data_IF_724901032035
#
_entry.id   IF_724901032035
#
_cell.length_a   1.000
_cell.length_b   1.000
_cell.length_c   1.000
_cell.angle_alpha   90.00
_cell.angle_beta   90.00
_cell.angle_gamma   90.00
#
_symmetry.space_group_name_H-M   'P 1'
#
loop_
_entity.id
_entity.type
_entity.pdbx_description
1 polymer ?
#
# COMPACT_ATOMS: atom_id res chain seq x y z
N UNK A 1 68.31 -34.11 8.43
CA UNK A 1 68.82 -32.77 8.30
C UNK A 1 67.30 -32.45 7.66
N UNK A 2 66.65 -31.88 8.21
CA UNK A 2 65.40 -31.24 7.64
C UNK A 2 65.12 -30.09 7.32
N UNK A 3 64.93 -29.80 6.18
CA UNK A 3 64.97 -28.53 5.50
C UNK A 3 63.16 -28.50 5.28
N UNK A 4 62.69 -27.70 6.25
CA UNK A 4 60.97 -27.06 5.61
C UNK A 4 61.35 -25.50 5.12
N UNK A 5 60.94 -25.74 3.70
CA UNK A 5 60.82 -24.23 3.08
C UNK A 5 59.05 -23.75 3.40
N UNK A 6 59.25 -22.51 4.02
CA UNK A 6 57.90 -22.25 4.34
C UNK A 6 58.33 -21.29 3.25
N UNK A 7 56.66 -21.29 2.17
CA UNK A 7 56.62 -19.97 0.85
C UNK A 7 55.81 -19.35 1.47
N UNK A 8 55.97 -17.80 1.62
CA UNK A 8 55.26 -16.95 1.90
C UNK A 8 53.72 -16.93 1.22
N UNK A 9 52.48 -16.37 1.20
CA UNK A 9 51.81 -16.09 0.78
C UNK A 9 51.83 -15.08 -0.17
N UNK A 10 51.37 -14.93 -1.68
CA UNK A 10 51.73 -14.48 -2.69
C UNK A 10 50.26 -13.59 -2.54
N UNK A 11 50.54 -11.79 -2.26
CA UNK A 11 49.56 -11.28 -2.08
C UNK A 11 49.03 -10.80 -3.92
N UNK A 12 47.99 -11.16 -3.88
CA UNK A 12 47.07 -11.49 -5.45
C UNK A 12 46.61 -9.40 -5.35
N UNK A 13 47.24 -8.83 -5.48
CA UNK A 13 46.59 -7.24 -5.39
C UNK A 13 45.11 -6.80 -6.69
N UNK A 14 45.01 -7.96 -7.35
CA UNK A 14 43.60 -7.83 -8.17
C UNK A 14 42.12 -8.03 -7.38
N UNK A 15 42.47 -8.35 -6.37
CA UNK A 15 41.20 -8.57 -5.22
C UNK A 15 40.72 -7.56 -4.78
N UNK A 16 40.15 -6.71 -5.57
CA UNK A 16 39.15 -5.44 -5.21
C UNK A 16 38.28 -5.97 -4.88
N UNK A 17 37.79 -5.67 -3.44
CA UNK A 17 36.78 -5.61 -3.31
C UNK A 17 35.51 -5.15 -3.57
N UNK A 18 35.18 -5.18 -4.50
CA UNK A 18 34.11 -4.63 -5.21
C UNK A 18 32.46 -5.17 -4.17
N UNK A 19 32.67 -4.47 -2.79
CA UNK A 19 31.47 -4.74 -2.15
C UNK A 19 30.13 -4.45 -3.39
N UNK A 20 29.63 -5.95 -3.33
CA UNK A 20 28.42 -5.97 -4.08
C UNK A 20 27.36 -5.31 -3.67
N UNK A 21 27.13 -3.87 -3.44
CA UNK A 21 25.88 -3.44 -2.85
C UNK A 21 24.80 -3.38 -3.99
N UNK A 22 24.14 -4.73 -4.11
CA UNK A 22 23.01 -4.68 -5.12
C UNK A 22 22.23 -3.92 -4.10
N UNK A 23 21.70 -3.10 -4.37
CA UNK A 23 20.35 -1.86 -4.73
C UNK A 23 19.43 -2.59 -3.78
N UNK A 24 18.79 -2.75 -2.42
CA UNK A 24 17.57 -3.06 -2.23
C UNK A 24 16.76 -3.79 -3.15
N UNK A 25 16.34 -4.68 -3.25
CA UNK A 25 14.95 -5.42 -4.25
C UNK A 25 13.90 -4.93 -3.47
N UNK A 26 13.38 -3.51 -3.76
CA UNK A 26 12.01 -3.14 -3.63
C UNK A 26 10.93 -4.02 -3.64
N UNK A 27 10.37 -4.99 -2.38
CA UNK A 27 9.21 -5.79 -2.73
C UNK A 27 7.98 -5.03 -2.37
N UNK A 28 6.86 -5.73 -3.01
CA UNK A 28 5.74 -5.30 -2.74
C UNK A 28 5.28 -5.54 -0.99
N UNK A 29 3.99 -5.19 -0.13
CA UNK A 29 4.07 -5.41 0.60
C UNK A 29 3.73 -6.94 0.68
N UNK A 30 4.15 -7.42 2.04
CA UNK A 30 4.00 -8.72 2.56
C UNK A 30 2.47 -8.80 2.82
N UNK A 31 1.17 -9.36 2.44
CA UNK A 31 0.63 -9.81 3.00
C UNK A 31 0.38 -10.13 4.54
N UNK A 32 -0.99 -8.94 5.11
CA UNK A 32 -0.61 -9.03 6.26
C UNK A 32 -1.82 -7.96 6.69
N UNK A 33 -1.82 -7.04 7.50
CA UNK A 33 -2.52 -6.08 8.20
C UNK A 33 -2.02 -4.52 8.48
N UNK A 34 -2.57 -3.70 7.50
CA UNK A 34 -2.00 -2.56 7.68
C UNK A 34 -2.86 -0.84 7.65
N UNK A 35 -2.27 0.01 8.30
CA UNK A 35 -2.70 1.16 7.51
C UNK A 35 -2.68 2.34 6.43
N UNK A 36 -3.67 2.26 5.56
CA UNK A 36 -2.91 2.79 4.33
C UNK A 36 -3.32 4.47 4.34
N UNK A 37 -2.22 5.01 4.20
CA UNK A 37 -2.13 6.75 4.00
C UNK A 37 -1.70 6.94 3.26
N UNK A 38 -2.29 8.41 2.68
CA UNK A 38 -2.05 8.83 1.86
C UNK A 38 -0.30 9.59 2.05
N UNK A 39 0.53 9.53 0.95
CA UNK A 39 1.97 9.60 1.02
C UNK A 39 2.16 11.36 1.51
N UNK A 40 1.68 12.01 0.73
CA UNK A 40 1.82 13.77 0.63
C UNK A 40 1.05 14.06 2.54
N UNK A 41 -0.22 13.83 2.27
CA UNK A 41 -0.92 14.58 3.29
C UNK A 41 -1.00 13.87 4.59
N UNK A 42 -0.75 12.30 4.72
CA UNK A 42 -0.77 11.29 5.74
C UNK A 42 -1.76 11.02 6.19
N UNK A 43 -3.03 11.54 5.59
CA UNK A 43 -4.48 11.02 6.00
C UNK A 43 -4.98 9.47 5.73
N UNK A 44 -5.42 8.86 6.48
CA UNK A 44 -5.70 7.28 6.78
C UNK A 44 -7.08 7.18 6.21
N UNK A 45 -6.77 6.02 4.92
CA UNK A 45 -7.83 5.42 4.87
C UNK A 45 -9.12 5.03 5.68
N UNK A 46 -10.35 4.88 6.07
CA UNK A 46 -11.39 4.69 6.62
C UNK A 46 -12.75 4.39 6.28
N UNK A 47 -13.15 3.02 6.91
CA UNK A 47 -14.42 2.67 6.52
C UNK A 47 -15.56 3.12 7.33
N UNK A 48 -15.17 3.94 8.24
CA UNK A 48 -16.12 4.70 8.62
C UNK A 48 -16.15 6.12 8.78
N UNK A 49 -17.22 7.12 8.78
CA UNK A 49 -16.97 8.41 8.44
C UNK A 49 -17.81 9.03 9.46
N UNK A 50 -17.46 10.54 9.95
CA UNK A 50 -19.12 11.03 10.44
C UNK A 50 -20.33 10.95 10.14
N UNK A 51 -20.44 10.55 8.80
CA UNK A 51 -21.89 9.85 8.53
C UNK A 51 -22.44 8.46 8.47
N UNK A 52 -21.26 7.28 9.52
CA UNK A 52 -21.42 6.52 9.42
C UNK A 52 -20.69 5.58 9.07
N UNK A 53 -20.89 3.87 8.91
CA UNK A 53 -20.11 3.31 8.06
C UNK A 53 -20.70 3.05 7.02
N UNK A 54 -19.18 2.90 6.13
CA UNK A 54 -19.22 3.00 4.58
C UNK A 54 -20.41 1.86 4.28
N UNK A 55 -20.82 2.57 2.51
CA UNK A 55 -21.77 1.44 1.76
C UNK A 55 -21.35 0.96 0.77
N UNK A 56 -21.57 -0.20 0.02
CA UNK A 56 -21.45 -0.14 -1.15
C UNK A 56 -21.54 1.05 -2.51
N UNK A 57 -20.32 1.12 -3.07
CA UNK A 57 -20.34 1.78 -4.48
C UNK A 57 -20.39 3.61 -3.75
N UNK A 58 -20.03 3.93 -2.56
CA UNK A 58 -19.58 4.67 -1.79
C UNK A 58 -18.21 5.07 -2.12
N UNK A 59 -17.49 6.11 -2.34
CA UNK A 59 -16.45 6.48 -2.60
C UNK A 59 -15.34 6.38 -1.54
N UNK A 60 -14.27 5.69 -1.74
CA UNK A 60 -13.50 5.53 -0.59
C UNK A 60 -12.71 6.85 -0.59
N UNK A 61 -12.25 6.63 1.21
CA UNK A 61 -11.71 8.50 1.21
C UNK A 61 -10.77 8.37 2.33
N UNK A 62 -9.63 9.37 2.38
CA UNK A 62 -8.77 9.32 3.45
C UNK A 62 -9.27 10.20 4.28
N UNK A 63 -9.20 10.34 5.43
CA UNK A 63 -9.68 11.56 6.50
C UNK A 63 -8.29 11.48 7.66
N UNK A 64 -7.78 13.07 8.04
CA UNK A 64 -6.62 13.11 8.99
C UNK A 64 -6.94 12.58 10.27
N UNK A 65 -6.24 12.19 11.02
CA UNK A 65 -6.49 11.28 12.41
C UNK A 65 -7.52 10.36 12.32
N UNK A 66 -7.74 9.44 11.24
CA UNK A 66 -8.55 8.31 11.15
C UNK A 66 -8.44 7.16 12.30
N UNK A 67 -7.20 6.97 12.51
CA UNK A 67 -6.50 6.24 13.40
C UNK A 67 -7.17 6.19 14.93
N UNK A 68 -7.08 7.34 15.04
CA UNK A 68 -7.23 7.89 16.28
C UNK A 68 -9.05 7.79 16.57
N UNK A 69 -9.60 8.26 15.76
CA UNK A 69 -10.87 8.73 15.72
C UNK A 69 -12.10 6.85 15.41
N UNK A 70 -11.36 6.80 14.45
CA UNK A 70 -11.86 5.03 14.00
C UNK A 70 -11.03 4.05 14.18
N UNK A 71 -10.43 3.46 15.23
CA UNK A 71 -8.65 2.71 15.22
C UNK A 71 -9.26 0.98 14.85
N UNK A 72 -10.43 0.84 14.78
CA UNK A 72 -10.82 -0.59 13.66
C UNK A 72 -11.39 -0.56 12.36
N UNK A 73 -11.60 0.90 12.02
CA UNK A 73 -12.27 0.98 10.58
C UNK A 73 -11.02 1.61 9.91
N UNK A 74 -10.01 1.36 10.15
CA UNK A 74 -8.77 2.33 9.92
C UNK A 74 -7.43 1.49 9.42
N UNK A 75 -7.67 -0.09 9.69
CA UNK A 75 -7.06 -1.67 9.75
C UNK A 75 -7.97 -1.99 8.42
N UNK A 76 -6.73 -2.30 7.49
CA UNK A 76 -7.02 -3.06 6.33
C UNK A 76 -6.32 -4.82 6.46
N UNK A 77 -6.84 -5.54 6.05
CA UNK A 77 -6.13 -6.79 5.43
C UNK A 77 -5.62 -6.89 3.81
N UNK A 78 -4.47 -6.94 3.97
CA UNK A 78 -3.86 -7.33 2.21
C UNK A 78 -4.09 -8.65 1.99
N UNK A 79 -4.59 -8.82 0.83
CA UNK A 79 -4.28 -10.18 0.79
C UNK A 79 -4.05 -11.08 -0.68
N UNK A 80 -2.66 -11.44 -0.66
CA UNK A 80 -2.35 -11.58 -2.45
C UNK A 80 -2.53 -13.08 -2.74
N UNK A 81 -3.77 -12.76 -4.15
CA UNK A 81 -4.61 -14.19 -4.26
C UNK A 81 -3.85 -14.86 -5.48
N UNK A 82 -2.30 -14.70 -5.31
CA UNK A 82 -1.66 -15.75 -6.24
C UNK A 82 -0.30 -15.83 -5.42
N UNK A 83 0.14 -17.17 -4.88
CA UNK A 83 1.83 -17.01 -4.56
C UNK A 83 2.74 -16.73 -5.53
N UNK A 84 2.35 -16.35 -6.78
CA UNK A 84 3.61 -16.32 -7.83
C UNK A 84 3.63 -15.08 -8.37
N UNK A 85 2.30 -13.73 -8.04
CA UNK A 85 2.18 -12.16 -8.37
C UNK A 85 2.10 -11.72 -7.71
N UNK A 86 3.20 -11.77 -7.47
CA UNK A 86 3.96 -10.46 -5.77
C UNK A 86 3.32 -8.96 -5.78
N UNK A 87 2.51 -8.69 -6.95
CA UNK A 87 2.14 -7.08 -6.99
C UNK A 87 0.67 -7.12 -7.02
N UNK A 88 -0.05 -8.16 -7.02
CA UNK A 88 -1.53 -7.88 -6.69
C UNK A 88 -2.62 -8.22 -5.72
N UNK A 89 -3.12 -7.76 -5.27
CA UNK A 89 -3.46 -7.70 -3.89
C UNK A 89 -4.76 -7.37 -3.84
N UNK A 90 -5.87 -8.19 -3.00
CA UNK A 90 -7.21 -7.37 -2.44
C UNK A 90 -7.18 -7.06 -0.95
N UNK A 91 -8.08 -5.59 -0.98
CA UNK A 91 -7.65 -4.70 0.31
C UNK A 91 -8.83 -5.20 0.93
N UNK A 92 -9.25 -5.29 2.10
CA UNK A 92 -10.26 -5.67 3.26
C UNK A 92 -10.32 -4.91 4.16
N UNK A 93 -11.79 -4.22 4.84
CA UNK A 93 -11.50 -3.77 6.03
C UNK A 93 -12.09 -4.89 7.04
N UNK A 94 -11.54 -5.49 7.50
CA UNK A 94 -11.69 -6.64 8.85
C UNK A 94 -13.17 -6.59 9.10
N UNK A 95 -13.26 -5.44 9.54
CA UNK A 95 -14.41 -4.24 10.35
C UNK A 95 -15.96 -4.62 10.00
N UNK A 96 -16.05 -4.13 8.75
CA UNK A 96 -16.71 -3.84 7.86
C UNK A 96 -17.52 -4.64 6.94
N UNK A 97 -16.61 -5.56 6.80
CA UNK A 97 -16.35 -6.53 5.74
C UNK A 97 -15.93 -6.36 3.81
N UNK A 98 -16.13 -4.58 4.05
CA UNK A 98 -15.77 -3.82 2.46
C UNK A 98 -14.67 -3.83 1.88
N UNK A 99 -14.84 -4.43 0.77
CA UNK A 99 -13.28 -4.37 0.38
C UNK A 99 -13.34 -3.16 -0.60
N UNK A 100 -11.84 -2.32 -0.69
CA UNK A 100 -11.60 -1.32 -1.71
C UNK A 100 -11.47 -1.86 -3.02
N UNK A 101 -12.28 -1.51 -4.21
CA UNK A 101 -12.67 -1.89 -5.59
C UNK A 101 -12.63 -0.74 -6.42
N UNK A 102 -12.99 -0.81 -7.87
CA UNK A 102 -13.35 0.25 -8.53
C UNK A 102 -14.73 0.13 -8.73
N UNK A 103 -14.53 2.05 -9.06
CA UNK A 103 -16.72 2.30 -9.45
C UNK A 103 -16.13 3.23 -10.67
N UNK A 104 -17.24 4.48 -10.10
CA UNK A 104 -17.10 5.84 -10.41
C UNK A 104 -17.55 6.65 -9.53
N UNK A 105 -17.52 7.83 -9.80
CA UNK A 105 -18.00 8.97 -8.70
C UNK A 105 -19.18 9.72 -9.68
N UNK A 106 -19.88 10.88 -9.31
CA UNK A 106 -20.97 11.16 -9.57
C UNK A 106 -21.21 11.83 -10.80
N UNK A 107 -19.75 11.91 -11.53
CA UNK A 107 -19.41 12.11 -12.88
C UNK A 107 -19.02 11.49 -13.60
N UNK A 108 -19.28 9.94 -13.41
CA UNK A 108 -18.69 8.98 -14.03
C UNK A 108 -17.58 8.92 -14.25
N UNK A 109 -16.60 9.76 -14.11
CA UNK A 109 -14.83 9.07 -13.62
C UNK A 109 -14.73 8.26 -12.76
N UNK A 110 -13.55 6.97 -13.14
CA UNK A 110 -13.14 6.04 -12.87
C UNK A 110 -12.47 6.28 -11.14
N UNK A 111 -12.78 5.88 -10.05
CA UNK A 111 -12.66 5.65 -8.90
C UNK A 111 -12.56 5.00 -7.49
N UNK A 112 -11.66 5.17 -7.01
CA UNK A 112 -11.73 3.87 -5.41
C UNK A 112 -13.30 3.84 -4.88
N UNK A 113 -13.55 2.84 -4.93
CA UNK A 113 -15.09 2.77 -4.12
C UNK A 113 -15.44 1.33 -3.23
N UNK A 114 -16.04 1.56 -2.26
CA UNK A 114 -16.46 0.34 -1.40
C UNK A 114 -17.26 -0.42 -2.21
N UNK A 115 -16.96 -1.70 -1.85
CA UNK A 115 -17.00 -3.29 -3.09
C UNK A 115 -17.83 -4.00 -1.48
N UNK A 116 -18.60 -5.10 -1.87
CA UNK A 116 -19.22 -6.16 -1.66
C UNK A 116 -18.04 -7.34 -2.17
N UNK A 117 -17.26 -7.70 -3.02
CA UNK A 117 -16.49 -7.92 -3.89
C UNK A 117 -15.31 -8.05 -3.75
N UNK A 118 -14.03 -8.97 -3.48
CA UNK A 118 -12.58 -8.61 -3.97
C UNK A 118 -12.29 -8.02 -4.80
N UNK A 119 -11.46 -6.97 -5.44
CA UNK A 119 -10.79 -6.94 -6.49
C UNK A 119 -9.76 -6.50 -6.07
N UNK A 120 -9.09 -6.89 -7.30
CA UNK A 120 -7.06 -6.92 -7.25
C UNK A 120 -6.25 -5.28 -7.73
N UNK A 121 -5.80 -4.97 -6.90
CA UNK A 121 -5.32 -4.13 -7.16
C UNK A 121 -3.44 -4.18 -7.34
N UNK A 122 -3.44 -3.24 -8.02
CA UNK A 122 -1.26 -3.56 -8.56
C UNK A 122 -1.09 -2.25 -7.63
N UNK A 123 0.05 -3.28 -6.63
CA UNK A 123 0.85 -2.35 -5.63
C UNK A 123 2.20 -2.83 -5.83
N UNK A 124 3.06 -1.66 -6.12
CA UNK A 124 4.16 -1.81 -6.91
C UNK A 124 5.09 -0.76 -5.99
N UNK A 125 6.16 -1.31 -5.18
CA UNK A 125 6.74 -0.41 -4.30
C UNK A 125 7.35 0.82 -4.72
N UNK A 126 8.04 2.35 -4.17
CA UNK A 126 8.77 3.42 -4.49
C UNK A 126 9.41 3.29 -3.77
N UNK A 127 9.79 3.04 -2.58
CA UNK A 127 10.86 3.14 -1.43
C UNK A 127 10.39 2.54 -0.29
N UNK A 128 11.75 2.12 0.77
CA UNK A 128 10.75 1.68 1.94
C UNK A 128 9.61 1.90 2.47
N UNK A 129 8.60 0.80 2.82
CA UNK A 129 6.80 1.42 3.72
C UNK A 129 6.72 2.27 2.53
N UNK A 130 6.31 2.53 1.15
CA UNK A 130 5.47 3.07 0.42
C UNK A 130 5.55 2.53 -0.72
N UNK A 131 4.59 2.58 -1.41
CA UNK A 131 4.03 1.88 -2.70
C UNK A 131 2.85 2.75 -3.18
N UNK A 132 3.23 2.37 -4.92
CA UNK A 132 2.06 2.86 -5.76
C UNK A 132 1.09 1.74 -5.78
N UNK A 133 -0.78 2.54 -5.70
CA UNK A 133 -1.64 1.32 -5.12
C UNK A 133 -2.68 2.14 -6.91
N UNK A 134 -2.26 0.86 -8.12
CA UNK A 134 -2.94 1.38 -9.59
C UNK A 134 -3.93 0.64 -9.66
N UNK A 135 -5.08 1.57 -10.38
CA UNK A 135 -6.22 0.41 -11.09
C UNK A 135 -5.75 -0.07 -12.20
N UNK A 136 -5.75 -1.38 -12.04
CA UNK A 136 -5.81 -2.04 -13.53
C UNK A 136 -6.60 -1.48 -14.84
N UNK A 137 -5.34 -1.12 -15.78
CA UNK A 137 -6.49 -0.69 -16.75
C UNK A 137 -7.07 1.17 -17.06
N UNK A 138 -6.46 1.77 -16.20
CA UNK A 138 -7.04 3.08 -16.08
C UNK A 138 -5.95 4.16 -15.64
N UNK A 139 -5.56 4.86 -16.29
CA UNK A 139 -4.85 5.95 -16.16
C UNK A 139 -5.04 6.95 -15.40
N UNK A 140 -6.60 7.69 -15.28
CA UNK A 140 -6.97 8.50 -14.97
C UNK A 140 -7.60 8.57 -13.37
N UNK A 141 -7.53 6.88 -13.17
CA UNK A 141 -8.58 6.02 -11.74
C UNK A 141 -7.47 7.36 -10.37
N UNK A 142 -8.52 7.92 -9.47
CA UNK A 142 -8.02 8.47 -8.55
C UNK A 142 -8.65 8.07 -7.22
N UNK A 143 -7.72 8.46 -5.77
CA UNK A 143 -7.89 8.13 -4.64
C UNK A 143 -8.50 9.75 -3.95
N UNK A 144 -9.16 9.51 -2.85
CA UNK A 144 -9.97 10.39 -2.80
C UNK A 144 -9.20 11.10 -1.40
N UNK A 145 -8.92 12.13 -0.74
CA UNK A 145 -9.15 12.70 0.52
C UNK A 145 -10.69 13.47 0.48
N UNK A 146 -10.82 13.16 1.93
CA UNK A 146 -11.95 13.69 2.70
C UNK A 146 -11.69 15.14 3.04
N UNK A 147 -11.75 16.17 1.60
CA UNK A 147 -11.10 18.24 1.98
C UNK A 147 -12.65 17.63 3.02
N UNK A 148 -12.13 19.22 4.08
CA UNK A 148 -13.31 18.82 4.76
C UNK A 148 -14.64 19.07 4.53
N UNK A 149 -15.68 19.15 4.73
CA UNK A 149 -17.06 19.16 4.62
C UNK A 149 -17.19 20.23 5.58
N UNK A 150 -16.41 21.60 5.32
CA UNK A 150 -16.64 22.97 5.89
C UNK A 150 -17.57 23.29 5.31
N UNK A 151 -18.35 22.90 5.14
CA UNK A 151 -19.66 24.04 4.48
C UNK A 151 -20.76 23.62 5.60
N UNK A 152 -20.71 24.95 6.74
CA UNK A 152 -21.37 25.06 7.76
C UNK A 152 -23.35 24.29 7.24
N UNK A 153 -23.68 23.26 8.42
CA UNK A 153 -24.45 23.04 8.60
C UNK A 153 -25.00 23.87 9.80
N UNK A 154 -25.05 25.26 9.35
CA UNK A 154 -26.31 26.41 10.44
C UNK A 154 -27.85 25.90 9.82
N UNK A 155 -28.54 24.77 10.65
CA UNK A 155 -29.86 25.12 10.61
C UNK A 155 -30.12 24.57 12.41
#
# INVERSE_FOLDING_TARGET
MDSSSLSDPIYDPSADPQSDITPPILAGPNPGRYHIKNYIDEWTIAAETDKGTAQPGEIVRAMKNAEYMFPKQTIFTLDSDTPNNYHQYSIQNPKTKLFIGIGADDEGNPAAVWTTTPQLWDITPIKPSVWSISMAGSGDAYWSNAMGDNIEKTW
#
